data_IF_238736383542
#
_entry.id   IF_238736383542
#
_cell.length_a   1.000
_cell.length_b   1.000
_cell.length_c   1.000
_cell.angle_alpha   90.00
_cell.angle_beta   90.00
_cell.angle_gamma   90.00
#
_symmetry.space_group_name_H-M   'P 1'
#
loop_
_entity.id
_entity.type
_entity.pdbx_description
1 polymer ?
#
# COMPACT_ATOMS: atom_id res chain seq x y z
N UNK A 1 18.46 8.00 -13.19
CA UNK A 1 17.39 7.60 -13.04
C UNK A 1 16.51 8.33 -14.05
N UNK A 2 15.27 7.59 -14.81
CA UNK A 2 14.55 8.44 -15.42
C UNK A 2 13.35 9.22 -14.59
N UNK A 3 12.96 10.20 -15.24
CA UNK A 3 11.72 11.21 -14.67
C UNK A 3 10.59 10.47 -14.56
N UNK A 4 10.22 8.96 -15.41
CA UNK A 4 9.19 8.19 -14.67
C UNK A 4 9.00 7.56 -13.47
N UNK A 5 10.71 7.35 -13.48
CA UNK A 5 11.44 6.49 -12.16
C UNK A 5 10.93 7.30 -10.56
N UNK A 6 11.61 8.71 -11.35
CA UNK A 6 11.79 9.48 -10.09
C UNK A 6 9.97 9.67 -9.54
N UNK A 7 9.58 9.85 -10.49
CA UNK A 7 7.69 9.99 -10.24
C UNK A 7 7.25 9.18 -9.81
N UNK A 8 7.65 7.76 -9.90
CA UNK A 8 6.97 6.66 -9.00
C UNK A 8 7.75 6.25 -8.15
N UNK A 9 9.21 6.40 -7.59
CA UNK A 9 9.49 6.73 -6.37
C UNK A 9 9.00 7.68 -5.51
N UNK A 10 8.63 9.08 -6.08
CA UNK A 10 7.76 10.15 -4.86
C UNK A 10 6.62 9.43 -4.87
N UNK A 11 5.67 9.00 -5.53
CA UNK A 11 4.82 8.35 -5.89
C UNK A 11 4.28 7.69 -4.39
N UNK A 12 5.50 6.72 -4.49
CA UNK A 12 5.16 5.52 -3.71
C UNK A 12 5.66 5.93 -2.07
N UNK A 13 6.77 7.02 -2.60
CA UNK A 13 6.48 7.71 -0.58
C UNK A 13 5.28 8.09 -0.13
N UNK A 14 4.73 8.77 -0.96
CA UNK A 14 3.29 9.70 -0.64
C UNK A 14 2.57 8.44 -0.27
N UNK A 15 2.33 6.98 -0.97
CA UNK A 15 1.73 6.17 -0.64
C UNK A 15 2.18 5.48 0.40
N UNK A 16 3.03 5.43 0.82
CA UNK A 16 3.45 5.37 2.59
C UNK A 16 3.34 6.24 3.19
N UNK A 17 2.77 7.20 3.10
CA UNK A 17 2.47 8.28 3.93
C UNK A 17 1.01 7.96 4.27
N UNK A 18 0.10 7.66 3.26
CA UNK A 18 -1.19 7.40 2.84
C UNK A 18 -1.51 6.08 3.79
N UNK A 19 -0.98 5.56 3.24
CA UNK A 19 -1.33 3.69 4.56
C UNK A 19 -0.86 3.71 5.60
N UNK A 20 0.15 4.37 5.87
CA UNK A 20 0.63 4.52 6.93
C UNK A 20 -0.69 5.37 8.18
N UNK A 21 -1.12 6.33 7.57
CA UNK A 21 -2.02 7.35 8.35
C UNK A 21 -3.27 6.33 8.38
N UNK A 22 -3.90 5.54 7.13
CA UNK A 22 -5.04 4.55 7.46
C UNK A 22 -4.96 3.42 8.66
N UNK A 23 -3.82 2.75 8.18
CA UNK A 23 -3.56 1.62 8.72
C UNK A 23 -3.12 2.03 10.40
N UNK A 24 -2.49 3.05 10.74
CA UNK A 24 -2.98 3.43 12.25
C UNK A 24 -3.59 3.75 12.57
N UNK A 25 -4.82 4.57 12.10
CA UNK A 25 -6.15 4.93 12.84
C UNK A 25 -7.20 3.62 12.49
N UNK A 26 -6.76 2.82 11.78
CA UNK A 26 -7.61 1.55 11.65
C UNK A 26 -7.10 0.69 12.86
N UNK A 27 -6.17 0.53 13.54
CA UNK A 27 -5.07 -0.23 14.48
C UNK A 27 -5.65 0.56 15.87
N UNK A 28 -5.40 1.85 15.75
CA UNK A 28 -5.96 2.30 17.29
C UNK A 28 -7.22 2.41 17.63
N UNK A 29 -8.18 2.78 16.37
CA UNK A 29 -9.59 2.72 16.99
C UNK A 29 -10.54 1.49 16.69
N UNK A 30 -9.42 0.26 16.42
CA UNK A 30 -10.10 -0.97 16.02
C UNK A 30 -11.45 -0.76 15.23
N UNK A 31 -11.85 0.26 14.32
CA UNK A 31 -12.54 0.73 13.79
C UNK A 31 -11.90 1.01 12.13
N UNK A 32 -13.11 0.63 10.97
CA UNK A 32 -12.93 1.45 9.87
C UNK A 32 -13.40 2.91 9.88
N UNK A 33 -12.63 4.09 9.99
CA UNK A 33 -13.38 5.47 10.32
C UNK A 33 -13.06 6.10 8.66
N UNK A 34 -14.16 7.02 8.57
CA UNK A 34 -14.21 7.67 7.33
C UNK A 34 -12.71 7.94 6.96
N UNK A 35 -11.74 8.18 8.15
CA UNK A 35 -10.15 8.63 7.77
C UNK A 35 -9.35 7.60 7.33
N UNK A 36 -9.59 6.41 8.38
CA UNK A 36 -8.77 5.43 7.82
C UNK A 36 -8.72 4.32 6.40
N UNK A 37 -10.32 4.65 5.68
CA UNK A 37 -10.55 4.37 4.78
C UNK A 37 -9.97 5.20 3.36
N UNK A 38 -10.29 6.51 3.67
CA UNK A 38 -10.43 7.64 2.59
C UNK A 38 -8.19 7.38 2.40
N UNK A 39 -7.58 7.40 3.61
CA UNK A 39 -6.26 7.32 3.36
C UNK A 39 -5.67 5.69 2.55
N UNK A 40 -6.41 5.14 3.13
CA UNK A 40 -6.13 3.57 2.27
C UNK A 40 -6.86 3.44 1.03
N UNK A 41 -7.66 4.04 0.45
CA UNK A 41 -7.93 4.17 -0.61
C UNK A 41 -6.65 5.18 -1.50
N UNK A 42 -6.45 6.31 -1.02
CA UNK A 42 -5.48 7.31 -1.31
C UNK A 42 -3.84 6.67 -1.77
N UNK A 43 -3.67 5.77 -0.71
CA UNK A 43 -2.79 5.22 -0.93
C UNK A 43 -2.69 3.91 -1.96
N UNK A 44 -4.05 3.26 -2.24
CA UNK A 44 -4.07 1.93 -3.19
C UNK A 44 -3.90 3.03 -4.72
N UNK A 45 -4.50 4.29 -4.67
CA UNK A 45 -4.42 4.88 -6.04
C UNK A 45 -2.92 5.08 -6.15
N UNK A 46 -2.53 5.66 -5.22
CA UNK A 46 -1.10 6.28 -5.33
C UNK A 46 0.17 5.51 -5.78
N UNK A 47 -0.58 3.71 -4.84
CA UNK A 47 0.58 2.64 -5.48
C UNK A 47 0.39 2.15 -6.60
N UNK A 48 -0.54 2.34 -7.29
CA UNK A 48 -0.85 1.45 -8.69
C UNK A 48 -0.59 2.14 -9.20
N UNK A 49 -0.36 4.46 -9.61
CA UNK A 49 0.17 5.01 -10.34
C UNK A 49 1.74 4.96 -10.07
N UNK A 50 2.42 4.41 -8.98
CA UNK A 50 3.94 4.60 -8.69
C UNK A 50 4.06 3.04 -9.50
N UNK A 51 3.23 2.00 -9.63
CA UNK A 51 3.83 1.13 -10.10
C UNK A 51 3.96 1.32 -11.60
N UNK A 52 2.67 1.39 -12.13
CA UNK A 52 2.58 1.61 -13.90
C UNK A 52 4.14 2.65 -14.27
N UNK A 53 4.10 3.46 -13.55
CA UNK A 53 5.17 4.80 -13.62
C UNK A 53 6.56 3.82 -13.74
N UNK A 54 6.61 2.90 -12.25
CA UNK A 54 8.01 2.48 -12.34
C UNK A 54 8.30 1.23 -14.04
N UNK A 55 6.88 0.52 -13.97
CA UNK A 55 6.84 -0.18 -15.36
C UNK A 55 7.66 0.39 -16.36
N UNK A 56 6.66 1.28 -17.02
CA UNK A 56 7.19 2.14 -17.65
C UNK A 56 8.42 2.40 -18.25
N UNK A 57 9.02 3.24 -16.95
CA UNK A 57 10.33 3.62 -16.94
C UNK A 57 11.53 2.63 -16.91
N UNK A 58 10.93 1.72 -15.79
CA UNK A 58 12.28 0.77 -15.72
C UNK A 58 12.36 -0.29 -17.44
N UNK A 59 10.92 -0.29 -17.92
CA UNK A 59 11.13 -1.30 -19.28
C UNK A 59 10.92 -2.54 -18.95
N UNK A 60 10.78 -3.02 -17.27
CA UNK A 60 10.70 -4.43 -17.02
C UNK A 60 9.42 -4.79 -16.23
N UNK A 61 9.04 -5.91 -16.51
CA UNK A 61 7.68 -5.68 -15.63
C UNK A 61 7.93 -6.71 -15.00
N UNK A 62 8.58 -7.59 -14.66
CA UNK A 62 8.60 -9.40 -14.08
C UNK A 62 10.50 -9.29 -13.54
N UNK A 63 10.54 -8.83 -11.83
CA UNK A 63 11.69 -8.81 -11.40
C UNK A 63 11.74 -9.63 -9.81
N UNK A 64 12.49 -10.19 -9.20
CA UNK A 64 12.59 -10.36 -7.82
C UNK A 64 11.70 -8.88 -7.36
N UNK A 65 12.16 -8.01 -7.01
CA UNK A 65 11.77 -7.22 -6.59
C UNK A 65 10.05 -6.66 -6.86
N UNK A 66 9.85 -6.68 -7.95
CA UNK A 66 8.65 -6.58 -8.74
C UNK A 66 7.57 -7.40 -8.36
N UNK A 67 7.87 -9.09 -8.07
CA UNK A 67 6.88 -9.76 -7.45
C UNK A 67 6.68 -9.31 -6.19
N UNK A 68 7.38 -8.82 -5.11
CA UNK A 68 7.48 -8.39 -3.99
C UNK A 68 6.67 -7.08 -4.08
N UNK A 69 6.59 -6.72 -4.99
CA UNK A 69 5.64 -5.90 -5.11
C UNK A 69 4.03 -5.88 -5.62
N UNK A 70 4.43 -6.54 -6.39
CA UNK A 70 2.87 -6.77 -7.17
C UNK A 70 1.64 -7.66 -5.90
N UNK A 71 2.91 -8.38 -5.12
CA UNK A 71 2.05 -9.28 -3.97
C UNK A 71 1.26 -8.29 -2.78
N UNK A 72 2.48 -7.08 -2.58
CA UNK A 72 2.32 -6.18 -1.58
C UNK A 72 1.15 -5.64 -2.13
N UNK A 73 1.22 -5.15 -2.94
CA UNK A 73 -0.17 -4.20 -3.66
C UNK A 73 -1.58 -4.91 -3.99
N UNK A 74 -1.47 -6.08 -4.07
CA UNK A 74 -2.75 -6.70 -4.09
C UNK A 74 -3.20 -7.28 -2.72
N UNK A 75 -1.90 -7.00 -1.16
CA UNK A 75 -2.37 -7.48 -0.49
C UNK A 75 -3.02 -6.36 0.07
N UNK A 76 -2.49 -4.97 -0.41
CA UNK A 76 -3.26 -3.20 0.43
C UNK A 76 -4.42 -3.58 -0.65
N UNK A 77 -4.79 -3.51 -1.89
CA UNK A 77 -5.98 -3.68 -2.55
C UNK A 77 -7.10 -4.74 -1.88
N UNK A 78 -6.83 -6.07 -1.63
CA UNK A 78 -7.68 -6.59 -1.11
C UNK A 78 -7.99 -6.35 0.42
N UNK A 79 -7.33 -5.85 1.20
CA UNK A 79 -7.61 -5.10 2.40
C UNK A 79 -8.16 -3.58 2.59
N UNK A 80 -7.76 -2.89 1.43
CA UNK A 80 -8.61 -1.99 1.33
C UNK A 80 -10.41 -2.41 0.90
N UNK A 81 -10.09 -2.81 -0.21
CA UNK A 81 -11.77 -3.65 -0.31
C UNK A 81 -12.35 -4.09 0.85
N UNK A 82 -11.95 -4.77 1.60
CA UNK A 82 -12.08 -5.82 2.86
C UNK A 82 -12.74 -4.31 3.80
N UNK A 83 -11.84 -3.52 3.91
CA UNK A 83 -11.73 -2.94 5.20
C UNK A 83 -13.22 -1.68 4.44
N UNK A 84 -13.39 -1.57 3.17
CA UNK A 84 -14.46 -0.70 2.74
C UNK A 84 -15.95 -1.03 2.82
N UNK A 85 -15.69 -2.22 2.81
CA UNK A 85 -17.14 -3.73 2.57
C UNK A 85 -17.46 -3.63 4.24
N UNK A 86 -16.62 -3.84 4.97
CA UNK A 86 -17.14 -3.50 7.13
C UNK A 86 -17.80 -2.36 6.78
N UNK A 87 -16.83 -1.22 6.05
CA UNK A 87 -17.62 -0.20 6.38
C UNK A 87 -19.13 0.12 6.26
N UNK A 88 -18.97 0.06 4.75
CA UNK A 88 -20.56 -0.15 4.34
C UNK A 88 -21.34 -1.08 5.00
N UNK A 89 -21.26 -1.95 5.32
CA UNK A 89 -21.87 -3.19 6.29
C UNK A 89 -22.66 -3.00 7.33
N UNK A 90 -21.24 -2.18 8.36
CA UNK A 90 -21.27 -2.00 9.93
C UNK A 90 -20.77 -1.06 10.26
N UNK A 91 -20.30 0.02 9.17
CA UNK A 91 -20.57 1.01 9.84
C UNK A 91 -18.89 1.81 10.54
N UNK A 92 -19.02 2.18 11.61
CA UNK A 92 -18.22 2.27 12.51
C UNK A 92 -18.05 1.71 13.88
N UNK A 93 -18.53 0.14 13.45
CA UNK A 93 -18.47 -1.02 14.50
C UNK A 93 -16.84 -1.58 14.23
N UNK A 94 -16.36 -2.38 15.67
CA UNK A 94 -15.41 -2.64 15.67
C UNK A 94 -14.71 -3.74 14.64
N UNK A 95 -14.17 -3.67 14.13
CA UNK A 95 -13.60 -4.68 13.05
C UNK A 95 -13.31 -6.01 13.25
N UNK A 96 -13.71 -6.97 12.89
CA UNK A 96 -12.82 -8.56 13.11
C UNK A 96 -12.11 -8.77 13.78
N UNK A 97 -11.39 -9.55 14.43
CA UNK A 97 -10.16 -9.61 14.83
C UNK A 97 -9.26 -10.20 13.58
N UNK A 98 -10.22 -11.08 12.56
CA UNK A 98 -9.00 -11.08 11.34
C UNK A 98 -9.17 -10.42 10.42
N UNK A 99 -9.64 -9.34 10.46
CA UNK A 99 -9.49 -8.20 8.98
C UNK A 99 -8.59 -6.81 10.07
N UNK A 100 -8.46 -6.91 11.20
CA UNK A 100 -7.49 -6.43 11.50
C UNK A 100 -6.20 -6.82 11.86
N UNK A 101 -5.75 -8.08 11.78
CA UNK A 101 -4.64 -8.94 11.83
C UNK A 101 -4.27 -8.54 10.24
N UNK A 102 -5.18 -8.81 9.55
CA UNK A 102 -4.91 -9.14 7.97
C UNK A 102 -4.57 -7.52 7.64
N UNK A 103 -5.12 -6.48 7.84
CA UNK A 103 -4.96 -4.68 7.83
C UNK A 103 -3.20 -5.29 8.28
N UNK A 104 -3.00 -5.23 9.71
CA UNK A 104 -1.23 -4.99 9.90
C UNK A 104 -0.49 -5.79 9.42
N UNK A 105 -0.49 -7.24 9.17
CA UNK A 105 0.19 -8.23 8.08
C UNK A 105 0.36 -7.59 6.48
N UNK A 106 -0.61 -7.23 6.19
CA UNK A 106 -0.83 -6.42 4.36
C UNK A 106 -0.01 -5.40 4.53
N UNK A 107 -0.12 -4.72 5.66
CA UNK A 107 0.62 -3.12 5.39
C UNK A 107 2.29 -3.76 6.18
N UNK A 108 2.27 -4.85 6.74
CA UNK A 108 4.40 -5.46 6.93
C UNK A 108 4.71 -5.74 6.02
N UNK A 109 4.09 -6.86 5.27
CA UNK A 109 4.21 -7.04 3.78
C UNK A 109 4.85 -6.22 2.91
N UNK A 110 3.41 -4.90 3.06
CA UNK A 110 4.02 -3.44 1.75
C UNK A 110 5.03 -3.25 2.22
N UNK A 111 5.49 -2.55 3.12
CA UNK A 111 6.37 -2.04 4.05
C UNK A 111 8.25 -2.84 3.84
N UNK A 112 8.12 -4.11 3.94
CA UNK A 112 9.10 -4.92 3.45
C UNK A 112 9.60 -4.93 1.88
N UNK A 113 8.31 -4.62 1.36
CA UNK A 113 8.70 -5.18 -0.38
C UNK A 113 8.78 -3.59 -0.68
N UNK A 114 8.81 -2.02 0.20
CA UNK A 114 9.15 -0.65 0.01
C UNK A 114 10.47 -0.41 0.54
N UNK A 115 11.04 -1.37 1.38
CA UNK A 115 12.23 -1.21 1.97
C UNK A 115 13.36 -2.29 0.98
N UNK A 116 12.89 -3.35 0.57
CA UNK A 116 13.88 -3.93 -0.78
C UNK A 116 13.67 -3.34 -2.05
N UNK A 117 12.65 -2.38 -2.44
CA UNK A 117 12.92 -1.62 -3.49
C UNK A 117 13.84 -0.43 -3.17
N UNK A 118 13.97 0.63 -2.03
CA UNK A 118 14.88 1.49 -1.44
C UNK A 118 16.27 0.83 -1.27
N UNK A 119 17.07 -0.12 -1.05
CA UNK A 119 17.91 -1.10 -0.43
C UNK A 119 18.74 -1.20 -2.02
N UNK A 120 17.78 -1.82 -3.38
CA UNK A 120 18.20 -1.85 -4.52
C UNK A 120 18.68 -0.42 -5.11
N UNK A 121 17.67 0.24 -4.94
CA UNK A 121 18.13 2.04 -5.33
C UNK A 121 19.53 2.45 -4.64
N UNK A 122 19.50 2.53 -3.15
CA UNK A 122 20.44 2.57 -2.18
C UNK A 122 22.03 1.95 -2.77
N UNK A 123 21.94 1.14 -3.30
CA UNK A 123 22.79 -0.13 -3.51
C UNK A 123 23.27 0.28 -5.32
N UNK A 124 22.66 1.26 -5.89
CA UNK A 124 23.01 1.53 -7.20
C UNK A 124 22.25 0.67 -8.54
N UNK A 125 21.24 -0.39 -8.18
CA UNK A 125 20.91 -0.72 -8.93
C UNK A 125 19.44 -1.54 -9.35
#
# INVERSE_FOLDING_TARGET
MTPLLRAGVSTVVLALASYTVGVVTEQRARRVTRRAITFLVIGVVLDVTATVCMILGAGKVLTLHGVLGYSALAGMLVETVLAGRHRLRSGDAEVPRRLHLFTRAAYAWWVVAFVSGGLLVALGR
#
